data_IF_129567625759
#
_entry.id   IF_129567625759
#
_cell.length_a   1.000
_cell.length_b   1.000
_cell.length_c   1.000
_cell.angle_alpha   90.00
_cell.angle_beta   90.00
_cell.angle_gamma   90.00
#
_symmetry.space_group_name_H-M   'P 1'
#
loop_
_entity.id
_entity.type
_entity.pdbx_description
1 polymer ?
#
# COMPACT_ATOMS: atom_id res chain seq x y z
N UNK A 1 15.67 13.70 11.26
CA UNK A 1 16.54 14.61 10.41
C UNK A 1 15.56 15.12 9.30
N UNK A 2 16.04 16.96 8.45
CA UNK A 2 15.35 17.24 7.40
C UNK A 2 16.43 16.46 6.12
N UNK A 3 15.72 15.97 5.05
CA UNK A 3 16.08 15.34 3.80
C UNK A 3 15.48 15.89 2.63
N UNK A 4 16.15 15.97 1.45
CA UNK A 4 15.04 15.93 0.19
C UNK A 4 15.58 14.87 -0.35
N UNK A 5 14.68 13.77 -0.37
CA UNK A 5 14.99 12.41 -1.03
C UNK A 5 13.93 12.40 -2.07
N UNK A 6 14.74 12.30 -3.47
CA UNK A 6 13.57 12.69 -4.72
C UNK A 6 13.77 11.31 -5.69
N UNK A 7 14.80 10.48 -5.40
CA UNK A 7 15.15 9.47 -6.24
C UNK A 7 15.55 8.01 -5.58
N UNK A 8 15.29 6.59 -6.01
CA UNK A 8 15.79 5.61 -4.81
C UNK A 8 16.99 5.32 -4.52
N UNK A 9 18.01 5.87 -5.00
CA UNK A 9 19.81 5.66 -4.91
C UNK A 9 19.74 6.72 -3.18
N UNK A 10 18.98 7.41 -2.91
CA UNK A 10 19.20 7.97 -1.62
C UNK A 10 18.94 6.90 -0.75
N UNK A 11 17.84 5.82 -0.37
CA UNK A 11 17.87 4.84 0.32
C UNK A 11 18.78 3.88 0.34
N UNK A 12 19.76 4.33 1.39
CA UNK A 12 21.15 3.65 1.96
C UNK A 12 20.76 2.37 2.71
N UNK A 13 19.63 2.17 2.88
CA UNK A 13 19.14 0.56 4.16
C UNK A 13 18.00 -0.09 3.18
N UNK A 14 18.52 -1.56 3.47
CA UNK A 14 17.25 -2.41 3.11
C UNK A 14 16.47 -2.75 4.39
N UNK A 15 15.26 -2.50 4.22
CA UNK A 15 14.31 -2.42 5.55
C UNK A 15 13.19 -1.80 5.92
N UNK A 16 13.08 -1.32 6.42
CA UNK A 16 11.78 -0.39 7.38
C UNK A 16 12.50 1.12 7.26
N UNK A 17 11.38 2.04 6.89
CA UNK A 17 12.02 3.73 7.25
C UNK A 17 10.39 4.37 8.00
N UNK A 18 10.72 4.89 8.65
CA UNK A 18 9.72 6.00 9.12
C UNK A 18 10.36 7.32 9.10
N UNK A 19 9.55 7.52 7.61
CA UNK A 19 9.35 8.89 6.82
C UNK A 19 8.58 9.62 6.60
N UNK A 20 8.41 11.02 6.55
CA UNK A 20 7.58 11.94 5.67
C UNK A 20 7.53 11.43 4.50
N UNK A 21 6.80 11.81 3.41
CA UNK A 21 6.64 11.98 2.39
C UNK A 21 5.12 12.64 1.52
N UNK A 22 5.51 13.65 0.68
CA UNK A 22 5.01 14.49 0.00
C UNK A 22 4.41 13.52 -1.48
N UNK A 23 2.92 13.38 -1.72
CA UNK A 23 2.53 12.85 -2.78
C UNK A 23 2.86 13.34 -4.04
N UNK A 24 3.32 13.39 -5.48
CA UNK A 24 3.04 14.08 -6.37
C UNK A 24 1.55 14.89 -6.42
N UNK A 25 1.93 15.39 -7.64
CA UNK A 25 0.00 15.85 -8.00
C UNK A 25 -0.20 14.98 -9.32
N UNK A 26 -1.56 14.86 -9.43
CA UNK A 26 -1.94 14.10 -10.95
C UNK A 26 -1.87 12.73 -10.79
N UNK A 27 -1.60 11.97 -9.87
CA UNK A 27 -1.01 10.55 -9.89
C UNK A 27 -2.55 9.86 -9.97
N UNK A 28 -3.12 9.09 -10.67
CA UNK A 28 -4.21 8.18 -11.34
C UNK A 28 -4.25 7.50 -9.71
N UNK A 29 -3.22 6.36 -9.62
CA UNK A 29 -3.40 5.24 -8.28
C UNK A 29 -2.10 6.05 -7.30
N UNK A 30 -2.62 5.78 -6.24
CA UNK A 30 -1.11 6.43 -5.15
C UNK A 30 -0.71 5.26 -4.63
N UNK A 31 0.37 5.32 -4.57
CA UNK A 31 1.62 3.92 -3.92
C UNK A 31 1.10 3.73 -2.70
N UNK A 32 1.83 4.92 -1.64
CA UNK A 32 1.75 4.27 -0.64
C UNK A 32 0.79 4.72 0.57
N UNK A 33 0.25 3.52 1.20
CA UNK A 33 -1.05 3.87 2.19
C UNK A 33 -1.20 4.54 3.34
N UNK A 34 -2.18 5.27 3.55
CA UNK A 34 -2.28 6.11 4.66
C UNK A 34 -3.61 5.44 5.70
N UNK A 35 -3.17 5.36 7.06
CA UNK A 35 -4.07 5.04 8.26
C UNK A 35 -4.36 6.04 8.48
N UNK A 36 -5.74 6.65 8.26
CA UNK A 36 -6.74 7.09 8.99
C UNK A 36 -7.91 7.21 9.86
N UNK A 37 -8.07 7.18 10.64
CA UNK A 37 -9.52 6.73 11.33
C UNK A 37 -10.05 5.13 11.35
N UNK A 38 -9.12 4.55 11.36
CA UNK A 38 -9.22 3.30 11.47
C UNK A 38 -9.05 2.70 9.87
N UNK A 39 -9.11 3.52 8.76
CA UNK A 39 -8.98 2.99 7.79
C UNK A 39 -7.98 3.49 6.92
N UNK A 40 -7.81 2.48 6.13
CA UNK A 40 -6.69 2.25 4.88
C UNK A 40 -6.66 2.71 3.58
N UNK A 41 -6.23 4.17 3.48
CA UNK A 41 -6.88 5.17 2.25
C UNK A 41 -5.68 5.22 1.24
N UNK A 42 -5.95 5.44 0.15
CA UNK A 42 -4.20 5.09 -1.04
C UNK A 42 -5.03 6.51 -1.44
N UNK A 43 -4.32 7.90 -1.50
CA UNK A 43 -4.34 9.38 -1.62
C UNK A 43 -2.90 9.74 -1.88
N UNK A 44 -3.51 11.07 -2.42
CA UNK A 44 -2.36 12.35 -3.12
C UNK A 44 -2.48 13.05 -1.64
N UNK A 45 -3.23 13.51 -0.79
CA UNK A 45 -3.30 14.19 -0.09
C UNK A 45 -3.88 13.92 1.36
N UNK A 46 -3.07 14.06 2.34
CA UNK A 46 -3.32 13.55 4.14
C UNK A 46 -4.62 14.25 4.45
N UNK A 47 -4.81 15.82 4.13
CA UNK A 47 -6.02 16.65 4.67
C UNK A 47 -7.01 16.24 3.97
N UNK A 48 -7.11 15.49 2.44
CA UNK A 48 -8.49 15.45 2.12
C UNK A 48 -9.10 13.88 2.36
N UNK A 49 -8.02 13.39 2.35
CA UNK A 49 -8.37 11.68 3.26
C UNK A 49 -8.69 11.51 4.41
N UNK A 50 -8.13 12.58 5.73
CA UNK A 50 -8.62 13.18 6.99
C UNK A 50 -9.90 13.41 6.58
N UNK A 51 -10.11 14.56 5.66
CA UNK A 51 -11.81 14.77 5.60
C UNK A 51 -12.98 13.97 4.94
N UNK A 52 -12.00 12.95 4.17
CA UNK A 52 -13.25 11.96 3.64
C UNK A 52 -13.43 11.26 4.35
N UNK A 53 -15.24 11.72 4.97
CA UNK A 53 -16.37 11.30 5.41
C UNK A 53 -17.48 10.29 4.40
N UNK A 54 -17.95 9.35 5.00
CA UNK A 54 -18.61 8.28 3.93
C UNK A 54 -19.38 8.12 3.16
N UNK A 55 -19.43 9.60 2.82
CA UNK A 55 -20.68 10.55 2.00
C UNK A 55 -20.33 11.41 1.10
N UNK A 56 -18.63 11.66 0.83
CA UNK A 56 -18.79 12.39 -0.46
C UNK A 56 -18.50 12.05 -2.10
N UNK A 57 -19.09 12.25 -2.59
CA UNK A 57 -19.11 12.12 -3.90
C UNK A 57 -17.93 12.09 -4.80
N UNK A 58 -17.69 10.93 -5.48
CA UNK A 58 -16.45 10.78 -5.91
C UNK A 58 -16.11 11.39 -7.23
N UNK A 59 -14.67 12.08 -7.78
CA UNK A 59 -14.76 12.70 -9.18
C UNK A 59 -14.60 14.09 -9.16
N UNK A 60 -14.72 14.95 -8.05
CA UNK A 60 -14.69 16.51 -8.72
C UNK A 60 -13.72 17.45 -7.66
N UNK A 61 -12.72 16.66 -6.90
CA UNK A 61 -12.11 17.25 -6.11
C UNK A 61 -11.13 17.64 -6.37
N UNK A 62 -10.46 18.98 -6.77
CA UNK A 62 -9.34 19.89 -6.97
C UNK A 62 -8.88 19.93 -5.35
N UNK A 63 -7.71 19.32 -4.99
CA UNK A 63 -7.05 19.78 -3.73
C UNK A 63 -5.81 20.46 -3.93
N UNK A 64 -6.61 21.82 -2.92
CA UNK A 64 -6.10 23.14 -2.87
C UNK A 64 -4.78 23.21 -2.11
N UNK A 65 -4.95 22.16 -1.11
CA UNK A 65 -3.63 22.15 -0.25
C UNK A 65 -2.07 22.24 -0.33
N UNK A 66 -1.34 22.93 0.54
CA UNK A 66 0.58 22.89 0.23
C UNK A 66 0.61 21.09 0.18
N UNK A 67 1.96 21.25 -0.40
CA UNK A 67 2.57 20.30 -0.12
C UNK A 67 3.04 19.62 1.57
N UNK A 68 3.20 20.65 2.42
CA UNK A 68 3.06 20.37 3.76
C UNK A 68 1.82 20.03 4.25
N UNK A 69 0.97 20.36 4.04
CA UNK A 69 -0.96 19.38 4.20
C UNK A 69 -0.67 18.11 3.67
N UNK A 70 -0.66 17.93 2.45
CA UNK A 70 -0.36 17.29 1.82
C UNK A 70 0.35 16.13 2.38
N UNK A 71 1.13 16.22 2.95
CA UNK A 71 2.68 15.07 3.16
C UNK A 71 1.89 14.66 4.43
N UNK A 72 2.06 13.08 4.70
CA UNK A 72 1.90 12.66 5.69
C UNK A 72 3.17 11.69 6.32
N UNK A 73 3.55 11.19 7.70
CA UNK A 73 4.45 10.09 7.95
C UNK A 73 3.64 8.89 8.00
N UNK A 74 4.61 7.70 7.80
CA UNK A 74 4.32 6.75 7.95
C UNK A 74 5.59 5.37 7.91
N UNK A 75 5.55 4.40 8.47
CA UNK A 75 6.51 3.28 8.64
C UNK A 75 6.16 2.69 6.93
N UNK A 76 7.01 2.52 6.02
CA UNK A 76 7.26 2.09 4.44
C UNK A 76 8.49 1.29 4.59
N UNK A 77 8.22 0.36 3.78
CA UNK A 77 9.26 -0.85 3.07
C UNK A 77 9.87 0.57 2.15
N UNK A 78 11.27 -0.49 2.23
CA UNK A 78 12.08 0.03 1.51
C UNK A 78 12.05 -0.17 -0.52
N UNK A 79 11.41 -1.21 -0.63
CA UNK A 79 10.46 -1.53 -1.87
C UNK A 79 9.64 -0.88 -2.28
N UNK A 80 8.44 -0.06 -1.37
CA UNK A 80 7.42 0.84 -1.37
C UNK A 80 7.80 2.50 -1.42
N UNK A 81 8.85 2.76 -0.74
CA UNK A 81 9.55 3.81 -1.20
C UNK A 81 10.44 4.08 -2.18
N UNK A 82 10.91 3.05 -2.72
CA UNK A 82 11.85 3.10 -4.08
C UNK A 82 10.84 3.22 -5.05
N UNK A 83 9.61 2.14 -5.30
CA UNK A 83 8.55 2.77 -6.19
C UNK A 83 8.00 4.42 -5.58
N UNK A 84 7.90 4.98 -5.09
CA UNK A 84 6.90 5.74 -4.59
C UNK A 84 8.26 7.31 -5.08
N UNK A 85 9.29 7.17 -5.07
CA UNK A 85 10.38 7.85 -5.66
C UNK A 85 9.82 7.88 -6.84
N UNK A 86 9.94 6.78 -7.66
CA UNK A 86 9.67 6.56 -8.89
C UNK A 86 8.49 7.08 -9.97
N UNK A 87 7.83 6.77 -8.94
CA UNK A 87 6.78 7.45 -8.71
C UNK A 87 6.31 9.49 -8.69
N UNK A 88 7.27 9.84 -8.32
CA UNK A 88 7.50 11.38 -8.12
C UNK A 88 7.45 11.77 -6.97
N UNK A 89 6.83 10.90 -5.73
CA UNK A 89 7.13 11.00 -4.35
C UNK A 89 8.34 11.76 -4.17
N UNK A 90 8.58 12.69 -3.07
CA UNK A 90 9.69 13.68 -2.47
C UNK A 90 9.33 13.48 -0.76
N UNK A 91 10.87 12.90 -0.32
CA UNK A 91 10.77 12.08 1.45
C UNK A 91 11.24 13.63 2.05
N UNK A 92 10.77 14.74 2.85
CA UNK A 92 11.38 16.20 3.29
C UNK A 92 11.99 15.58 4.97
N UNK A 93 10.89 14.39 5.62
CA UNK A 93 11.95 14.30 7.12
C UNK A 93 12.04 12.57 6.90
N UNK A 94 13.67 12.26 7.47
CA UNK A 94 13.53 10.99 8.05
C UNK A 94 13.93 10.89 9.68
N UNK A 95 12.87 9.97 10.36
CA UNK A 95 13.63 9.80 11.52
C UNK A 95 14.00 8.30 11.86
N UNK A 96 14.72 7.51 11.27
CA UNK A 96 15.15 6.27 11.36
C UNK A 96 14.69 5.08 10.47
N UNK A 97 15.61 4.00 10.09
CA UNK A 97 15.49 2.93 9.39
C UNK A 97 16.01 1.92 10.27
N UNK A 98 14.86 0.70 10.37
CA UNK A 98 15.16 -0.47 10.62
C UNK A 98 16.04 -1.06 9.52
N UNK A 99 17.16 -1.46 9.68
CA UNK A 99 17.77 -2.44 8.49
C UNK A 99 18.03 -3.70 9.21
N UNK A 100 17.37 -4.91 8.10
CA UNK A 100 17.82 -6.44 8.14
C UNK A 100 19.30 -6.73 7.37
N UNK A 101 19.89 -7.66 8.27
CA UNK A 101 21.47 -7.86 7.18
C UNK A 101 20.98 -8.93 6.24
N UNK A 102 20.02 -10.00 6.47
CA UNK A 102 19.60 -11.24 6.05
C UNK A 102 18.24 -10.48 4.53
N UNK A 103 17.84 -11.24 3.46
CA UNK A 103 17.45 -10.86 2.65
C UNK A 103 17.17 -12.32 2.13
N UNK A 104 15.35 -12.55 1.81
CA UNK A 104 15.05 -14.07 1.30
C UNK A 104 14.16 -14.05 0.33
N UNK A 105 13.69 -13.94 -0.74
CA UNK A 105 12.48 -14.02 -1.44
C UNK A 105 11.73 -15.25 -1.71
N UNK A 106 13.09 -15.92 -0.83
CA UNK A 106 12.29 -18.01 -0.40
C UNK A 106 11.13 -18.32 0.42
N UNK A 107 11.18 -18.12 1.61
CA UNK A 107 10.73 -18.43 2.80
C UNK A 107 9.30 -17.91 2.87
N UNK A 108 8.60 -18.09 1.73
CA UNK A 108 6.61 -17.44 1.56
C UNK A 108 6.38 -17.83 0.37
N UNK A 109 7.70 -18.35 -0.66
CA UNK A 109 7.17 -18.43 -2.07
C UNK A 109 6.38 -20.02 -2.07
N UNK A 110 6.86 -21.07 -1.30
CA UNK A 110 6.02 -21.82 -1.62
C UNK A 110 4.30 -21.75 -1.62
N UNK A 111 4.20 -21.37 0.34
CA UNK A 111 2.98 -21.18 0.52
C UNK A 111 2.26 -20.23 -0.36
N UNK A 112 2.85 -18.85 -0.59
CA UNK A 112 2.09 -17.69 -1.78
C UNK A 112 1.77 -18.61 -3.13
N UNK A 113 2.19 -19.40 -3.41
CA UNK A 113 2.31 -20.10 -4.84
C UNK A 113 0.93 -20.83 -5.09
N UNK A 114 0.74 -21.69 -3.34
CA UNK A 114 -0.35 -22.45 -3.18
C UNK A 114 -1.62 -21.61 -3.34
N UNK A 115 -1.77 -20.58 -2.80
CA UNK A 115 -3.17 -19.50 -2.31
C UNK A 115 -3.17 -18.64 -4.32
N UNK A 116 -2.32 -18.89 -4.70
CA UNK A 116 -2.49 -17.94 -6.14
C UNK A 116 -3.24 -19.35 -6.87
N UNK A 117 -2.73 -20.24 -7.18
CA UNK A 117 -3.29 -21.08 -7.76
C UNK A 117 -4.33 -21.66 -6.80
N UNK A 118 -4.84 -21.55 -5.99
CA UNK A 118 -6.81 -21.70 -5.40
C UNK A 118 -7.04 -20.92 -5.69
N UNK A 119 -6.56 -19.28 -5.65
CA UNK A 119 -7.72 -18.20 -6.64
C UNK A 119 -7.89 -18.32 -8.15
N UNK A 120 -6.99 -19.15 -8.74
CA UNK A 120 -6.75 -19.26 -10.24
C UNK A 120 -8.04 -20.68 -10.59
N UNK A 121 -7.86 -21.79 -9.87
CA UNK A 121 -9.20 -22.59 -9.74
C UNK A 121 -10.16 -22.08 -9.13
N UNK A 122 -10.27 -21.43 -8.29
CA UNK A 122 -11.37 -20.89 -7.76
C UNK A 122 -12.38 -19.88 -8.84
N UNK A 123 -11.48 -18.72 -9.85
CA UNK A 123 -11.98 -18.26 -10.59
C UNK A 123 -12.25 -18.75 -11.97
N UNK A 124 -11.77 -19.77 -12.22
CA UNK A 124 -11.86 -20.87 -13.52
C UNK A 124 -12.97 -21.42 -13.30
N UNK A 125 -13.66 -21.77 -11.81
CA UNK A 125 -14.91 -22.88 -11.06
C UNK A 125 -15.53 -21.61 -11.50
N UNK A 126 -15.33 -20.48 -11.01
CA UNK A 126 -16.73 -19.54 -11.50
C UNK A 126 -16.47 -18.99 -12.23
N UNK A 127 -15.93 -19.18 -13.65
CA UNK A 127 -16.49 -18.79 -14.65
C UNK A 127 -16.91 -20.12 -15.47
N UNK A 128 -16.84 -20.96 -14.57
CA UNK A 128 -17.07 -22.26 -15.79
C UNK A 128 -18.61 -22.38 -14.66
N UNK A 129 -18.94 -22.36 -13.29
CA UNK A 129 -20.24 -21.56 -13.37
C UNK A 129 -21.03 -21.06 -13.44
N UNK A 130 -20.54 -19.82 -13.88
CA UNK A 130 -21.34 -18.68 -14.33
C UNK A 130 -21.16 -18.87 -16.00
N UNK A 131 -20.95 -19.60 -16.61
CA UNK A 131 -20.71 -20.06 -18.35
C UNK A 131 -21.80 -21.05 -17.89
N UNK A 132 -21.81 -21.95 -16.72
CA UNK A 132 -23.17 -22.83 -17.04
C UNK A 132 -24.09 -22.73 -16.22
N UNK A 133 -24.34 -21.33 -15.75
CA UNK A 133 -25.47 -21.03 -14.78
C UNK A 133 -26.29 -19.85 -15.98
N UNK A 134 -25.37 -19.47 -17.09
CA UNK A 134 -26.00 -17.95 -17.93
C UNK A 134 -26.38 -18.53 -19.29
N UNK A 135 -26.64 -19.92 -18.92
CA UNK A 135 -27.36 -20.34 -20.59
C UNK A 135 -29.37 -19.48 -19.05
N UNK A 136 -29.23 -19.44 -18.38
CA UNK A 136 -30.54 -18.23 -17.61
C UNK A 136 -29.77 -16.73 -16.62
N UNK A 137 -29.97 -15.85 -17.32
CA UNK A 137 -30.00 -14.73 -16.37
C UNK A 137 -28.94 -13.63 -16.03
N UNK A 138 -28.73 -12.83 -17.28
CA UNK A 138 -27.91 -11.54 -16.75
C UNK A 138 -28.35 -11.32 -15.11
N UNK A 139 -27.15 -11.14 -14.34
CA UNK A 139 -27.31 -9.53 -13.43
C UNK A 139 -26.38 -9.90 -12.30
N UNK A 140 -25.59 -9.05 -11.39
CA UNK A 140 -24.96 -8.88 -10.17
C UNK A 140 -23.48 -8.98 -10.48
N UNK A 141 -23.39 -7.56 -9.80
CA UNK A 141 -23.26 -6.85 -8.57
C UNK A 141 -21.35 -7.41 -7.91
N UNK A 142 -21.37 -6.27 -8.08
CA UNK A 142 -20.10 -6.20 -7.33
C UNK A 142 -19.68 -6.57 -5.46
N UNK A 143 -18.94 -7.62 -5.41
CA UNK A 143 -19.06 -8.31 -3.60
C UNK A 143 -17.39 -7.48 -3.69
N UNK A 144 -17.87 -6.56 -2.26
CA UNK A 144 -16.59 -5.94 -1.39
C UNK A 144 -16.09 -7.88 -0.48
N UNK A 145 -15.09 -8.09 -0.26
CA UNK A 145 -15.07 -8.83 0.43
C UNK A 145 -14.00 -7.88 1.85
N UNK A 146 -14.43 -8.63 3.26
CA UNK A 146 -13.82 -8.11 4.20
C UNK A 146 -12.87 -8.77 4.44
N UNK A 147 -11.59 -8.69 4.60
CA UNK A 147 -10.72 -9.65 5.42
C UNK A 147 -10.74 -9.55 6.84
N UNK A 148 -10.74 -10.56 7.16
CA UNK A 148 -10.88 -10.65 8.96
C UNK A 148 -9.17 -11.04 9.62
N UNK A 149 -8.37 -10.21 9.67
CA UNK A 149 -7.14 -10.37 10.28
C UNK A 149 -7.33 -11.37 11.49
N UNK A 150 -7.05 -13.04 11.29
CA UNK A 150 -6.93 -14.06 12.82
C UNK A 150 -5.36 -13.43 13.07
N UNK A 151 -5.19 -13.64 14.45
CA UNK A 151 -3.99 -12.85 14.93
C UNK A 151 -3.17 -14.76 15.30
N UNK A 152 -1.71 -14.84 14.71
CA UNK A 152 -0.89 -15.39 15.94
C UNK A 152 0.22 -15.59 15.09
N UNK A 153 1.52 -15.20 15.47
CA UNK A 153 2.63 -15.96 15.86
C UNK A 153 3.33 -15.57 13.97
N UNK A 154 4.08 -14.63 13.89
CA UNK A 154 5.72 -14.77 13.25
C UNK A 154 6.54 -13.53 13.46
N UNK A 155 6.79 -13.53 14.88
CA UNK A 155 7.61 -12.36 15.47
C UNK A 155 9.42 -13.34 15.16
N UNK A 156 9.63 -13.41 13.83
CA UNK A 156 11.16 -14.23 13.23
C UNK A 156 12.02 -12.37 14.29
N UNK A 157 12.57 -12.96 15.05
CA UNK A 157 13.77 -11.57 15.71
C UNK A 157 14.53 -12.12 15.05
N UNK A 158 14.82 -11.42 13.67
CA UNK A 158 15.90 -11.11 13.04
C UNK A 158 16.68 -10.04 14.04
N UNK A 159 17.91 -9.96 13.83
CA UNK A 159 18.55 -8.38 14.52
C UNK A 159 18.05 -7.69 13.42
N UNK A 160 17.67 -7.00 14.73
CA UNK A 160 17.21 -5.43 14.00
C UNK A 160 18.15 -4.86 14.32
N UNK A 161 18.42 -3.97 13.74
CA UNK A 161 19.42 -2.64 14.04
C UNK A 161 18.77 -1.29 13.46
N UNK A 162 18.56 -0.51 14.42
CA UNK A 162 18.01 0.68 14.54
C UNK A 162 19.00 1.85 14.16
N UNK A 163 18.90 2.61 12.86
CA UNK A 163 19.54 3.44 12.38
C UNK A 163 19.19 5.20 12.03
#
# INVERSE_FOLDING_TARGET
MIVNWTKPEHLSYQGLYRVRVIPPRGLRIPVLPMKIDERLLFSCCHRCAALFRKSVTRCAHKCEHSEQQRAFTGNFTHIELEKALEMGYVIDRFWRAWHYDEWSDQVFKGYVRQFIRLKELQFEHFVRKVINSFCYVVVVVVVVVPIQLVDDQVALILPMSEV
#
